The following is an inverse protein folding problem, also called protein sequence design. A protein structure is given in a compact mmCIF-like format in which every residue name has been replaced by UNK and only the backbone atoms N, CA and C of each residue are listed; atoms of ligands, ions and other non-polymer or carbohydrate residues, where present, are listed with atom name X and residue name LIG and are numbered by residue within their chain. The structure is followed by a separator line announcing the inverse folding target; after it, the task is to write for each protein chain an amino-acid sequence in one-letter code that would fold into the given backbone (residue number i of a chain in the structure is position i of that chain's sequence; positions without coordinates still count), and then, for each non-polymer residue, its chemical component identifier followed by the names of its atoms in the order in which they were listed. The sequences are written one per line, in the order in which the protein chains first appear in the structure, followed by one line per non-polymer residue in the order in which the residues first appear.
data_IF_269164970735
#
_entry.id   IF_269164970735
#
_cell.length_a   1.000
_cell.length_b   1.000
_cell.length_c   1.000
_cell.angle_alpha   90.00
_cell.angle_beta   90.00
_cell.angle_gamma   90.00
#
_symmetry.space_group_name_H-M   'P 1'
#
loop_
_entity.id
_entity.type
_entity.pdbx_description
1 polymer ?
#
# COMPACT_ATOMS: atom_id res chain seq x y z
N UNK A 1 -17.12 -2.47 13.12
CA UNK A 1 -16.56 -1.68 11.79
C UNK A 1 -15.15 -1.37 11.89
N UNK A 2 -14.23 -2.47 11.04
CA UNK A 2 -12.70 -2.35 11.04
C UNK A 2 -12.29 -0.90 11.16
N UNK A 3 -11.26 -0.17 11.94
CA UNK A 3 -10.51 0.82 11.58
C UNK A 3 -9.19 0.36 10.87
N UNK A 4 -8.73 0.98 9.81
CA UNK A 4 -7.99 0.79 8.80
C UNK A 4 -6.75 2.12 8.96
N UNK A 5 -5.42 1.93 9.01
CA UNK A 5 -4.05 3.16 8.67
C UNK A 5 -3.70 2.61 7.37
N UNK A 6 -3.84 3.09 6.77
CA UNK A 6 -3.00 3.42 5.52
C UNK A 6 -1.65 4.63 5.63
N UNK A 7 -0.29 3.32 5.03
CA UNK A 7 0.86 3.96 5.50
C UNK A 7 1.34 4.77 3.35
N UNK A 8 1.49 5.80 3.93
CA UNK A 8 2.49 6.12 2.44
C UNK A 8 3.25 6.99 3.00
N UNK A 9 4.48 7.46 1.66
CA UNK A 9 5.50 8.20 1.74
C UNK A 9 5.66 9.23 0.35
N UNK A 10 4.10 9.16 -0.63
CA UNK A 10 4.69 10.03 -1.29
C UNK A 10 3.02 10.76 -1.58
N UNK A 11 2.81 10.51 -2.99
CA UNK A 11 1.33 11.27 -3.49
C UNK A 11 -0.22 10.71 -2.98
N UNK A 12 -0.34 9.57 -2.13
CA UNK A 12 -1.66 8.88 -1.68
C UNK A 12 -2.46 8.49 -2.43
N UNK A 13 -2.51 8.29 -3.87
CA UNK A 13 -3.42 8.27 -4.96
C UNK A 13 -4.01 6.54 -4.38
N UNK A 14 -3.30 5.67 -4.35
CA UNK A 14 -4.26 4.82 -3.21
C UNK A 14 -5.08 4.76 -2.07
N UNK A 15 -4.29 5.52 -1.50
CA UNK A 15 -4.97 6.26 -0.24
C UNK A 15 -6.67 6.92 -0.37
N UNK A 16 -6.55 7.58 -1.43
CA UNK A 16 -7.75 8.82 -1.79
C UNK A 16 -8.45 7.74 -2.37
N UNK A 17 -8.08 6.57 -3.02
CA UNK A 17 -9.13 5.82 -3.61
C UNK A 17 -9.80 4.62 -2.78
N UNK A 18 -9.07 4.14 -2.10
CA UNK A 18 -9.52 3.12 -0.94
C UNK A 18 -10.37 3.85 -0.21
N UNK A 19 -9.97 5.27 0.68
CA UNK A 19 -10.74 6.08 1.08
C UNK A 19 -11.75 6.53 0.68
N UNK A 20 -12.16 6.36 -0.68
CA UNK A 20 -13.57 6.95 -1.13
C UNK A 20 -14.24 5.77 -1.62
N UNK A 21 -13.71 4.60 -1.93
CA UNK A 21 -14.61 3.10 -2.09
C UNK A 21 -14.94 2.78 -0.81
N UNK A 22 -14.40 3.02 0.60
CA UNK A 22 -14.99 3.03 1.75
C UNK A 22 -15.65 3.80 1.99
N UNK A 23 -16.21 4.57 1.72
CA UNK A 23 -16.90 5.78 2.25
C UNK A 23 -18.50 5.11 2.40
N UNK A 24 -19.12 5.48 3.48
CA UNK A 24 -20.31 4.63 3.60
C UNK A 24 -20.50 3.28 3.99
N UNK A 25 -19.50 2.52 4.04
CA UNK A 25 -19.48 1.10 4.25
C UNK A 25 -19.45 1.05 5.89
N UNK A 26 -19.84 0.33 6.31
CA UNK A 26 -20.40 -0.21 7.47
C UNK A 26 -19.38 -1.01 7.82
N UNK A 27 -18.57 -2.27 7.58
CA UNK A 27 -17.94 -2.70 8.15
C UNK A 27 -16.50 -2.59 7.99
N UNK A 28 -15.74 -1.73 7.15
CA UNK A 28 -14.43 -0.80 7.30
C UNK A 28 -14.22 0.74 6.83
N UNK A 29 -13.40 1.41 7.32
CA UNK A 29 -13.21 2.86 6.73
C UNK A 29 -11.76 2.97 7.29
N UNK A 30 -10.83 3.98 6.18
CA UNK A 30 -9.78 4.08 6.91
C UNK A 30 -10.41 5.52 7.57
N UNK A 31 -9.35 5.22 8.80
CA UNK A 31 -9.27 6.35 9.94
C UNK A 31 -8.17 6.94 10.16
N UNK A 32 -6.92 6.39 9.52
CA UNK A 32 -5.64 6.91 9.82
C UNK A 32 -4.96 6.98 8.70
N UNK A 33 -4.28 8.29 8.08
CA UNK A 33 -3.34 8.18 7.11
C UNK A 33 -1.96 8.24 7.58
N UNK A 34 -1.01 7.68 7.43
CA UNK A 34 0.84 7.35 8.54
C UNK A 34 1.44 8.06 6.83
N UNK A 35 2.17 9.12 7.10
CA UNK A 35 3.21 9.33 6.45
C UNK A 35 4.27 9.60 7.03
N UNK A 36 5.65 8.90 6.46
CA UNK A 36 6.71 9.05 6.87
C UNK A 36 7.83 10.35 6.97
N UNK A 37 7.21 11.18 5.64
CA UNK A 37 7.56 12.33 5.24
C UNK A 37 6.22 13.48 5.32
N UNK A 38 6.89 14.56 6.31
CA UNK A 38 6.18 15.48 6.45
C UNK A 38 5.54 16.86 4.46
N UNK A 39 6.43 16.20 4.38
CA UNK A 39 5.79 17.18 2.20
C UNK A 39 5.43 16.32 1.82
N UNK A 40 4.96 14.75 2.17
CA UNK A 40 4.02 13.91 1.29
C UNK A 40 2.45 14.32 0.94
N UNK A 41 2.41 14.63 -0.03
CA UNK A 41 1.07 15.02 -0.94
C UNK A 41 -0.39 14.31 -0.41
N UNK A 42 0.11 12.89 -0.04
CA UNK A 42 -1.22 12.45 1.12
C UNK A 42 -1.77 12.51 1.96
N UNK A 43 -0.96 13.96 2.42
CA UNK A 43 -1.57 14.98 4.23
C UNK A 43 -2.34 15.57 3.80
N UNK A 44 -2.21 16.42 2.41
CA UNK A 44 -3.37 17.67 1.76
C UNK A 44 -4.30 16.47 1.56
N UNK A 45 -4.22 15.56 0.73
CA UNK A 45 -5.60 14.77 0.24
C UNK A 45 -6.20 13.78 1.78
N UNK A 46 -5.88 13.71 2.65
CA UNK A 46 -6.55 13.25 4.04
C UNK A 46 -6.97 14.70 4.61
N UNK A 47 -6.59 15.96 4.31
CA UNK A 47 -7.02 16.94 4.52
C UNK A 47 -8.58 16.92 4.13
N UNK A 48 -8.44 17.17 2.80
CA UNK A 48 -9.76 17.31 1.90
C UNK A 48 -10.80 15.69 2.17
N UNK A 49 -10.58 14.76 2.57
CA UNK A 49 -11.14 13.92 3.00
C UNK A 49 -11.57 13.72 3.65
N UNK A 50 -11.12 14.72 4.87
CA UNK A 50 -11.40 14.36 6.35
C UNK A 50 -10.74 13.28 7.22
N UNK A 51 -9.92 12.65 6.87
CA UNK A 51 -9.52 11.59 7.54
C UNK A 51 -7.98 12.14 8.09
N UNK A 52 -8.13 12.07 9.63
CA UNK A 52 -6.59 12.16 10.48
C UNK A 52 -5.34 11.49 10.11
N UNK A 53 -4.04 13.03 9.91
CA UNK A 53 -3.10 12.40 9.37
C UNK A 53 -2.21 11.99 10.41
N UNK A 54 -1.27 11.70 10.59
CA UNK A 54 0.27 11.94 11.22
C UNK A 54 1.23 12.04 10.63
N UNK A 55 2.43 12.12 11.30
CA UNK A 55 3.59 12.24 10.17
C UNK A 55 4.17 11.59 11.23
N UNK A 56 4.49 10.49 10.63
CA UNK A 56 5.27 9.20 11.82
C UNK A 56 6.86 9.06 10.69
N UNK A 57 7.99 9.88 11.32
CA UNK A 57 9.18 9.28 10.40
C UNK A 57 10.22 8.11 11.10
N UNK A 58 11.32 7.68 10.16
CA UNK A 58 12.16 7.05 10.67
C UNK A 58 12.43 6.58 11.93
N UNK A 59 12.43 7.82 12.37
CA UNK A 59 12.99 7.86 13.92
C UNK A 59 11.75 7.28 14.53
N UNK A 60 10.45 7.76 14.56
CA UNK A 60 9.20 7.75 15.14
C UNK A 60 9.31 6.08 15.26
N UNK A 61 9.73 5.46 13.93
CA UNK A 61 9.60 3.82 14.06
C UNK A 61 10.43 3.01 14.90
N UNK A 62 11.40 3.67 15.16
CA UNK A 62 12.57 3.20 15.99
C UNK A 62 11.89 2.78 17.26
N UNK A 63 10.95 3.68 17.56
CA UNK A 63 10.13 3.59 19.29
C UNK A 63 9.26 2.61 19.12
N UNK A 64 9.03 1.54 19.32
CA UNK A 64 8.47 0.02 19.46
C UNK A 64 7.00 0.82 20.41
N UNK A 65 6.97 1.05 21.46
CA UNK A 65 5.71 1.57 22.25
C UNK A 65 5.27 2.75 21.95
N UNK A 66 5.67 3.87 21.25
CA UNK A 66 5.22 4.78 20.83
C UNK A 66 4.58 4.39 19.60
N UNK A 67 4.83 3.73 19.00
CA UNK A 67 4.23 3.36 17.37
C UNK A 67 3.13 2.62 18.08
N UNK A 68 2.70 1.59 18.42
CA UNK A 68 2.20 0.87 19.14
C UNK A 68 1.23 1.55 19.77
N UNK A 69 1.72 2.56 20.91
CA UNK A 69 0.61 3.16 21.34
C UNK A 69 -0.37 3.87 20.59
N UNK A 70 -0.10 4.92 19.20
CA UNK A 70 -0.23 5.43 18.44
C UNK A 70 -1.18 4.85 17.71
N UNK A 71 -1.01 3.83 17.34
CA UNK A 71 -2.01 2.88 16.94
C UNK A 71 -2.90 2.44 17.41
N UNK A 72 -2.84 1.95 18.62
CA UNK A 72 -3.71 1.60 19.60
C UNK A 72 -4.96 3.05 19.49
N UNK A 73 -4.20 4.13 20.47
CA UNK A 73 -5.40 5.24 20.30
C UNK A 73 -6.06 5.43 19.50
N UNK A 74 -6.02 5.25 18.37
CA UNK A 74 -6.57 5.29 16.86
C UNK A 74 -7.44 3.83 16.77
N UNK A 75 -7.38 3.09 17.86
CA UNK A 75 -8.17 1.98 17.43
C UNK A 75 -7.63 1.54 16.31
N UNK A 76 -6.50 1.02 15.93
CA UNK A 76 -6.02 0.61 14.68
C UNK A 76 -6.53 -0.87 14.43
N UNK A 77 -7.05 -1.60 13.62
CA UNK A 77 -7.39 -2.85 13.57
C UNK A 77 -6.49 -3.68 12.13
N UNK A 78 -6.21 -3.02 11.13
CA UNK A 78 -5.80 -3.19 9.98
C UNK A 78 -4.69 -1.99 9.52
N UNK A 79 -3.86 -2.77 8.64
CA UNK A 79 -2.33 -1.88 8.16
C UNK A 79 -2.41 -1.75 6.80
N UNK A 80 -2.68 -0.90 5.94
CA UNK A 80 -2.60 -1.09 4.11
C UNK A 80 -1.20 0.08 3.75
N UNK A 81 -0.05 -0.83 3.46
CA UNK A 81 1.15 -0.11 2.95
C UNK A 81 0.44 0.39 1.36
N UNK A 82 0.37 1.68 1.22
CA UNK A 82 -0.06 1.84 -0.30
C UNK A 82 1.35 3.41 -0.78
N UNK A 83 2.50 2.65 -1.34
CA UNK A 83 3.65 3.50 -1.70
C UNK A 83 4.15 4.07 -0.50
N UNK A 84 4.13 3.02 0.76
CA UNK A 84 5.25 3.18 1.83
C UNK A 84 6.48 2.56 1.36
N UNK A 85 7.50 3.65 1.20
CA UNK A 85 8.91 3.13 1.14
C UNK A 85 9.70 2.78 2.10
N UNK A 86 9.48 2.79 4.11
CA UNK A 86 10.52 2.70 4.46
C UNK A 86 10.15 1.05 4.77
N UNK A 87 10.88 0.17 5.25
CA UNK A 87 10.79 -1.13 5.82
C UNK A 87 9.76 -1.46 7.18
N UNK A 88 9.22 -1.88 6.98
CA UNK A 88 8.12 -1.90 8.36
C UNK A 88 9.21 -2.95 9.55
N UNK A 89 8.69 -2.23 10.59
CA UNK A 89 9.41 -2.64 11.36
C UNK A 89 8.75 -4.59 12.28
N UNK A 90 9.82 -5.32 12.03
CA UNK A 90 9.49 -6.95 12.66
C UNK A 90 8.23 -6.67 13.85
N UNK A 91 8.49 -5.79 14.59
CA UNK A 91 7.87 -5.90 15.55
C UNK A 91 6.17 -5.22 15.85
N UNK A 92 6.07 -4.72 14.58
CA UNK A 92 4.72 -4.19 13.81
C UNK A 92 4.54 -5.49 13.03
N UNK A 93 4.53 -6.47 12.42
CA UNK A 93 4.31 -7.31 11.93
C UNK A 93 4.03 -8.29 12.94
N UNK A 94 4.67 -8.05 14.11
CA UNK A 94 4.37 -9.31 15.24
C UNK A 94 3.28 -9.11 15.65
N UNK A 95 3.27 -7.48 16.09
CA UNK A 95 1.71 -6.90 16.83
C UNK A 95 0.57 -7.24 15.96
N UNK A 96 0.53 -6.78 14.24
CA UNK A 96 -0.17 -7.08 13.45
C UNK A 96 -0.38 -8.58 12.14
N UNK A 97 -0.12 -9.62 13.38
CA UNK A 97 -0.19 -10.71 12.26
C UNK A 97 -0.97 -11.20 11.25
N UNK A 98 -1.02 -11.06 9.99
CA UNK A 98 -1.38 -11.45 8.69
C UNK A 98 -2.50 -10.02 8.59
N UNK A 99 -2.19 -9.01 9.13
CA UNK A 99 -3.10 -7.92 9.44
C UNK A 99 -2.53 -6.52 8.80
N UNK A 100 -0.99 -6.87 7.97
CA UNK A 100 -0.54 -5.85 7.15
C UNK A 100 -0.55 -6.69 5.72
N UNK A 101 -1.32 -5.51 4.83
CA UNK A 101 -0.81 -5.88 3.51
C UNK A 101 -0.12 -4.60 3.04
N UNK A 102 0.61 -5.16 1.70
CA UNK A 102 1.02 -4.04 0.69
C UNK A 102 0.68 -4.48 -0.55
N UNK A 103 0.72 -3.13 -1.36
CA UNK A 103 0.61 -3.32 -2.96
C UNK A 103 1.76 -2.87 -3.54
N UNK A 104 2.00 -4.20 -4.39
CA UNK A 104 3.75 -3.94 -5.21
C UNK A 104 3.20 -3.62 -6.89
N UNK A 105 4.06 -3.22 -7.33
CA UNK A 105 3.41 -2.54 -9.03
C UNK A 105 4.43 -3.05 -9.79
N UNK A 106 4.26 -4.79 -9.80
CA UNK A 106 4.82 -5.94 -10.22
C UNK A 106 4.36 -6.91 -10.19
N UNK A 107 4.72 -8.27 -11.15
CA UNK A 107 4.33 -9.75 -10.67
C UNK A 107 5.45 -10.02 -10.06
N UNK A 108 5.28 -10.51 -8.83
CA UNK A 108 6.57 -10.36 -7.64
C UNK A 108 6.64 -12.46 -8.39
N UNK A 109 7.73 -12.83 -7.80
CA UNK A 109 8.81 -12.42 -7.33
C UNK A 109 9.84 -11.58 -8.47
N UNK A 110 8.94 -11.33 -9.59
CA UNK A 110 9.64 -10.66 -10.41
C UNK A 110 10.16 -9.00 -9.92
N UNK A 111 10.94 -8.44 -10.11
CA UNK A 111 10.72 -6.80 -9.92
C UNK A 111 10.51 -6.29 -8.60
N UNK A 112 10.74 -7.64 -7.50
CA UNK A 112 10.14 -7.22 -6.46
C UNK A 112 11.60 -7.16 -5.03
N UNK A 113 11.63 -6.83 -3.81
CA UNK A 113 12.70 -6.33 -3.14
C UNK A 113 13.17 -4.97 -2.53
N UNK A 114 14.31 -4.90 -2.04
CA UNK A 114 15.30 -3.49 -1.72
C UNK A 114 15.31 -2.76 -2.89
N UNK A 115 15.10 -1.63 -3.04
CA UNK A 115 15.57 -0.41 -4.18
C UNK A 115 14.45 -0.73 -5.58
N UNK A 116 13.17 -1.41 -5.55
CA UNK A 116 12.05 -1.84 -6.36
C UNK A 116 10.89 -1.03 -5.89
N UNK A 117 10.90 -0.22 -6.32
CA UNK A 117 9.93 0.67 -6.30
C UNK A 117 9.37 2.10 -6.78
N UNK A 118 8.39 2.19 -7.07
CA UNK A 118 7.75 3.12 -8.03
C UNK A 118 8.13 3.15 -9.75
N UNK A 119 8.92 4.18 -10.34
CA UNK A 119 9.49 4.40 -11.48
C UNK A 119 10.49 3.48 -11.85
N UNK A 120 11.22 2.81 -10.68
CA UNK A 120 12.42 2.18 -11.32
C UNK A 120 11.89 0.61 -11.25
N UNK A 121 10.62 -0.02 -10.70
CA UNK A 121 10.22 -1.20 -11.27
C UNK A 121 9.67 -1.31 -12.78
N UNK A 122 9.20 0.45 -13.22
CA UNK A 122 8.64 0.17 -14.58
C UNK A 122 9.52 0.52 -15.75
N UNK A 123 10.67 1.56 -15.21
CA UNK A 123 11.74 1.02 -16.17
C UNK A 123 12.51 -0.31 -15.91
N UNK A 124 12.82 -1.12 -14.96
CA UNK A 124 12.92 -2.37 -15.08
C UNK A 124 12.52 -3.27 -16.20
N UNK A 125 10.76 -3.37 -15.95
CA UNK A 125 10.10 -3.96 -16.74
C UNK A 125 10.48 -3.63 -18.20
N UNK A 126 10.56 -2.21 -18.73
CA UNK A 126 10.90 -1.89 -20.02
C UNK A 126 11.58 -1.76 -20.84
N UNK A 127 13.30 -2.06 -19.70
CA UNK A 127 14.74 -2.48 -20.12
C UNK A 127 14.49 -4.27 -20.10
N UNK A 128 13.83 -5.06 -19.49
CA UNK A 128 13.68 -6.07 -19.93
C UNK A 128 13.10 -6.62 -21.23
N UNK A 129 11.95 -5.87 -21.97
CA UNK A 129 11.28 -6.01 -22.67
C UNK A 129 10.30 -7.04 -22.31
N UNK A 130 9.84 -7.04 -21.13
CA UNK A 130 8.73 -7.84 -20.52
C UNK A 130 7.49 -7.96 -21.38
N UNK A 131 6.68 -8.79 -21.38
CA UNK A 131 5.39 -8.80 -22.31
C UNK A 131 4.00 -8.17 -21.59
N UNK A 132 4.34 -7.99 -20.20
CA UNK A 132 3.11 -8.44 -19.27
C UNK A 132 4.12 -7.76 -18.46
N UNK A 133 2.92 -7.04 -17.53
CA UNK A 133 3.38 -6.09 -15.98
C UNK A 133 2.06 -6.44 -15.41
N UNK A 134 2.03 -5.83 -14.10
CA UNK A 134 0.58 -6.05 -13.21
C UNK A 134 1.37 -5.33 -11.72
N UNK A 135 0.45 -5.71 -10.74
CA UNK A 135 0.15 -5.70 -9.13
C UNK A 135 0.37 -6.88 -8.61
N UNK A 136 0.64 -7.04 -7.31
CA UNK A 136 0.62 -8.25 -6.52
C UNK A 136 0.27 -7.59 -5.27
N UNK A 137 -0.57 -8.12 -4.57
CA UNK A 137 -1.56 -7.84 -3.03
C UNK A 137 -0.80 -9.12 -2.55
N UNK A 138 0.05 -8.47 -1.31
CA UNK A 138 0.22 -9.47 -0.66
C UNK A 138 0.69 -9.23 1.22
N UNK A 139 0.56 -9.98 1.74
CA UNK A 139 0.31 -10.24 2.99
C UNK A 139 2.07 -9.00 3.53
N UNK A 140 2.14 -8.63 4.31
CA UNK A 140 3.59 -8.04 4.77
C UNK A 140 4.21 -9.29 5.37
N UNK A 141 5.73 -10.04 5.57
CA UNK A 141 6.48 -10.23 6.14
C UNK A 141 7.57 -9.70 6.22
N UNK A 142 9.06 -10.61 7.53
CA UNK A 142 10.23 -10.14 7.78
C UNK A 142 10.98 -10.17 6.20
N UNK A 143 10.36 -10.42 5.21
CA UNK A 143 11.24 -10.45 4.10
C UNK A 143 10.54 -9.28 2.74
N UNK A 144 11.25 -8.99 2.20
CA UNK A 144 10.98 -7.24 1.56
C UNK A 144 10.38 -8.42 0.51
N UNK A 145 8.87 -7.68 -0.08
CA UNK A 145 7.85 -8.32 -0.86
C UNK A 145 7.64 -9.82 -0.94
N UNK A 146 7.95 -10.48 0.36
CA UNK A 146 8.30 -12.01 0.41
C UNK A 146 6.97 -12.69 0.63
N UNK A 147 5.95 -11.58 1.15
CA UNK A 147 4.75 -12.08 1.87
C UNK A 147 3.42 -13.02 1.07
N UNK A 148 3.04 -13.60 1.77
CA UNK A 148 1.82 -14.68 0.93
C UNK A 148 0.98 -13.67 0.11
N UNK A 149 1.19 -14.55 -1.25
CA UNK A 149 0.32 -13.15 -2.45
C UNK A 149 -1.59 -13.61 -1.86
N UNK A 150 -1.94 -12.85 -2.04
CA UNK A 150 -3.18 -12.12 -1.95
C UNK A 150 -3.95 -12.48 -3.58
N UNK A 151 -3.55 -11.26 -4.36
CA UNK A 151 -4.02 -11.34 -5.53
C UNK A 151 -3.05 -10.77 -6.12
N UNK A 152 -2.78 -11.48 -7.85
CA UNK A 152 -1.82 -11.14 -8.31
C UNK A 152 -2.93 -10.27 -9.80
N UNK A 153 -2.72 -9.61 -10.54
CA UNK A 153 -3.32 -9.34 -11.58
C UNK A 153 -2.29 -8.67 -12.72
N UNK A 154 -2.50 -9.08 -14.08
CA UNK A 154 -1.50 -8.95 -15.27
C UNK A 154 -2.12 -8.23 -16.32
N UNK A 155 -1.26 -7.06 -16.99
CA UNK A 155 -1.92 -6.48 -17.82
C UNK A 155 -0.87 -6.61 -18.96
N UNK A 156 -0.97 -6.72 -20.72
CA UNK A 156 -0.21 -6.70 -21.81
C UNK A 156 0.27 -5.25 -22.07
N UNK A 157 1.82 -5.69 -22.50
CA UNK A 157 2.58 -4.33 -22.44
C UNK A 157 2.80 -4.79 -24.38
N UNK A 158 2.78 -3.30 -24.84
CA UNK A 158 3.69 -3.23 -26.54
C UNK A 158 4.72 -3.23 -26.16
N UNK A 159 5.54 -3.20 -27.23
CA UNK A 159 6.67 -2.66 -27.12
C UNK A 159 7.01 -1.30 -27.34
N UNK A 160 6.28 -0.80 -27.91
CA UNK A 160 5.74 0.54 -27.98
C UNK A 160 5.78 1.76 -26.89
N UNK A 161 5.18 0.98 -25.50
CA UNK A 161 4.75 1.17 -24.60
C UNK A 161 6.24 1.94 -23.79
N UNK A 162 5.89 3.19 -23.24
CA UNK A 162 7.09 3.86 -22.82
C UNK A 162 7.33 3.48 -21.31
N UNK A 163 7.28 4.40 -20.35
CA UNK A 163 7.87 3.90 -18.96
C UNK A 163 6.28 4.75 -18.13
N UNK A 164 5.86 5.65 -18.47
CA UNK A 164 4.87 6.29 -18.22
C UNK A 164 4.15 5.54 -18.99
N UNK A 165 3.39 4.63 -20.09
CA UNK A 165 2.11 3.82 -20.58
C UNK A 165 2.25 2.79 -19.82
N UNK A 166 3.50 2.05 -18.95
CA UNK A 166 3.46 1.45 -18.11
C UNK A 166 3.40 2.02 -16.83
N UNK A 167 3.39 2.62 -15.99
CA UNK A 167 2.94 3.04 -15.25
C UNK A 167 2.03 3.25 -14.97
N UNK A 168 1.24 4.03 -16.41
CA UNK A 168 -0.36 4.23 -16.08
C UNK A 168 -1.19 2.91 -16.25
N UNK A 169 -0.98 2.23 -17.31
CA UNK A 169 -1.72 0.37 -17.02
C UNK A 169 -1.68 0.12 -15.80
N UNK A 170 -0.41 0.19 -14.83
CA UNK A 170 -0.18 -0.50 -13.41
C UNK A 170 -1.47 0.33 -12.59
N UNK A 171 -1.43 1.73 -12.77
CA UNK A 171 -1.87 2.47 -11.68
C UNK A 171 -3.40 2.14 -12.16
N UNK A 172 -3.86 1.89 -13.14
CA UNK A 172 -5.28 1.10 -13.71
C UNK A 172 -5.79 0.22 -12.86
N UNK A 173 -4.66 -0.92 -13.08
CA UNK A 173 -4.63 -2.07 -12.06
C UNK A 173 -4.85 -2.20 -10.62
N UNK A 174 -4.16 -0.92 -10.03
CA UNK A 174 -4.23 -0.43 -8.68
C UNK A 174 -5.69 0.10 -8.04
N UNK A 175 -5.99 1.17 -9.02
CA UNK A 175 -7.24 1.88 -8.86
C UNK A 175 -8.29 0.50 -8.89
N UNK A 176 -8.62 -0.36 -9.69
CA UNK A 176 -9.62 -1.04 -9.43
C UNK A 176 -9.82 -2.35 -8.67
N UNK A 177 -8.40 -2.84 -8.22
CA UNK A 177 -8.25 -4.16 -7.66
C UNK A 177 -7.60 -3.82 -6.11
N UNK A 178 -7.21 -2.57 -5.84
CA UNK A 178 -6.71 -2.87 -4.61
C UNK A 178 -8.00 -2.73 -3.55
N UNK A 179 -8.89 -1.57 -3.58
CA UNK A 179 -9.93 -1.23 -2.81
C UNK A 179 -10.66 -2.12 -2.60
N UNK A 180 -11.50 -3.21 -3.48
CA UNK A 180 -12.09 -4.66 -3.30
C UNK A 180 -10.98 -5.47 -2.88
N UNK A 181 -10.29 -6.05 -2.51
CA UNK A 181 -9.29 -6.51 -2.30
C UNK A 181 -9.17 -6.45 -0.67
N UNK A 182 -9.22 -4.73 -0.79
CA UNK A 182 -8.85 -4.44 0.81
C UNK A 182 -10.27 -4.96 1.68
N UNK A 183 -11.11 -4.50 1.05
CA UNK A 183 -12.71 -4.77 1.36
C UNK A 183 -12.66 -6.37 1.90
N UNK A 184 -12.45 -7.40 0.78
CA UNK A 184 -12.75 -8.51 1.08
C UNK A 184 -11.95 -9.14 1.86
N UNK A 185 -11.03 -8.80 2.03
CA UNK A 185 -9.85 -9.13 3.48
C UNK A 185 -10.28 -8.66 4.85
N UNK A 186 -11.38 -7.75 4.83
CA UNK A 186 -11.82 -7.21 6.20
C UNK A 186 -13.24 -7.43 6.10
N UNK A 187 -14.09 -8.41 5.42
CA UNK A 187 -15.36 -8.82 5.13
C UNK A 187 -15.24 -10.27 4.82
N UNK A 188 -14.64 -11.54 5.25
CA UNK A 188 -13.96 -12.31 4.68
C UNK A 188 -15.93 -13.19 4.36
N UNK A 189 -16.13 -13.62 3.33
CA UNK A 189 -17.72 -14.62 3.34
C UNK A 189 -17.66 -15.23 4.23
N UNK A 190 -18.86 -15.70 5.38
CA UNK A 190 -19.11 -16.50 5.97
C UNK A 190 -18.98 -17.88 5.01
#
# INVERSE_FOLDING_TARGET
MKRIAVFVSGNGSNFENITRFLHGNYNAHVALLVSNRPDAYALQRASRLGVESVVWTKTDFADEQRTIQMLTDHNIHFIVLAGFLLMVPTYLIRHFPNRIINIHPSLLPKYGGKGMYGNHVHEAVKENGEKETGITIHYVSEVCDGGETILQVSTPLSPLDSVDDIAEKVHQLEKEYFPKTVLEILTPKK
#
